data_IF_016220116966
#
_entry.id   IF_016220116966
#
_cell.length_a   1.000
_cell.length_b   1.000
_cell.length_c   1.000
_cell.angle_alpha   90.00
_cell.angle_beta   90.00
_cell.angle_gamma   90.00
#
_symmetry.space_group_name_H-M   'P 1'
#
loop_
_entity.id
_entity.type
_entity.pdbx_description
1 polymer ?
#
# COMPACT_ATOMS: atom_id res chain seq x y z
N UNK A 1 -24.29 -11.67 17.87
CA UNK A 1 -24.65 -13.19 17.15
C UNK A 1 -24.49 -12.19 15.68
N UNK A 2 -23.49 -12.78 14.58
CA UNK A 2 -23.79 -12.35 13.34
C UNK A 2 -24.41 -12.77 12.35
N UNK A 3 -25.21 -12.83 11.79
CA UNK A 3 -26.30 -13.44 11.13
C UNK A 3 -25.61 -13.85 9.64
N UNK A 4 -26.32 -14.67 9.68
CA UNK A 4 -25.16 -15.31 7.78
C UNK A 4 -26.23 -15.20 7.05
N UNK A 5 -26.18 -14.13 6.38
CA UNK A 5 -26.95 -13.65 5.26
C UNK A 5 -26.35 -14.18 3.69
N UNK A 6 -26.94 -14.31 2.56
CA UNK A 6 -26.00 -14.38 1.52
C UNK A 6 -25.12 -13.62 1.00
N UNK A 7 -24.84 -12.79 1.67
CA UNK A 7 -23.83 -11.94 1.27
C UNK A 7 -22.44 -12.16 2.33
N UNK A 8 -22.81 -12.42 3.33
CA UNK A 8 -21.77 -12.64 4.08
C UNK A 8 -21.13 -14.38 3.80
N UNK A 9 -22.07 -15.54 3.54
CA UNK A 9 -21.94 -16.33 3.11
C UNK A 9 -20.54 -15.95 1.23
N UNK A 10 -20.96 -15.37 0.30
CA UNK A 10 -20.30 -14.86 -0.49
C UNK A 10 -18.85 -14.54 -0.74
N UNK A 11 -18.61 -13.55 0.92
CA UNK A 11 -17.73 -12.96 0.95
C UNK A 11 -16.77 -13.92 1.84
N UNK A 12 -17.05 -14.66 2.44
CA UNK A 12 -16.64 -15.90 2.83
C UNK A 12 -15.54 -17.07 2.25
N UNK A 13 -16.56 -16.92 1.01
CA UNK A 13 -16.11 -18.05 0.06
C UNK A 13 -15.14 -17.37 -0.98
N UNK A 14 -15.29 -15.75 -1.15
CA UNK A 14 -14.69 -15.44 -1.92
C UNK A 14 -13.09 -14.66 -0.95
N UNK A 15 -13.25 -14.52 0.36
CA UNK A 15 -11.75 -14.61 1.58
C UNK A 15 -11.15 -15.81 1.20
N UNK A 16 -11.86 -16.83 1.44
CA UNK A 16 -11.33 -18.23 1.27
C UNK A 16 -10.45 -18.56 0.01
N UNK A 17 -11.16 -18.61 -0.87
CA UNK A 17 -10.82 -18.83 -2.55
C UNK A 17 -9.43 -17.81 -2.56
N UNK A 18 -9.80 -16.65 -2.07
CA UNK A 18 -8.36 -15.88 -2.40
C UNK A 18 -7.13 -16.40 -1.12
N UNK A 19 -7.25 -16.46 -0.17
CA UNK A 19 -6.27 -17.01 0.93
C UNK A 19 -5.61 -18.36 0.15
N UNK A 20 -6.31 -18.76 -0.29
CA UNK A 20 -5.92 -20.23 -1.15
C UNK A 20 -5.06 -19.70 -2.53
N UNK A 21 -5.45 -19.27 -3.02
CA UNK A 21 -4.84 -18.71 -3.92
C UNK A 21 -3.71 -17.87 -3.64
N UNK A 22 -3.18 -17.14 -2.98
CA UNK A 22 -2.28 -16.93 -1.75
C UNK A 22 -1.31 -17.36 -1.33
N UNK A 23 -1.66 -18.68 -1.42
CA UNK A 23 -0.81 -19.59 -0.38
C UNK A 23 0.36 -20.33 -1.33
N UNK A 24 -0.05 -19.78 -2.29
CA UNK A 24 1.47 -20.13 -3.56
C UNK A 24 2.27 -19.69 -3.35
N UNK A 25 3.89 -19.53 -3.23
CA UNK A 25 4.94 -18.68 -2.78
C UNK A 25 5.01 -17.82 -3.61
N UNK A 26 5.26 -18.07 -5.16
CA UNK A 26 5.61 -17.45 -5.99
C UNK A 26 4.27 -16.11 -6.49
N UNK A 27 3.09 -16.87 -6.36
CA UNK A 27 1.95 -15.55 -6.25
C UNK A 27 1.54 -14.07 -4.88
N UNK A 28 2.26 -15.15 -4.07
CA UNK A 28 2.84 -14.25 -3.03
C UNK A 28 3.97 -12.98 -3.79
N UNK A 29 4.93 -13.33 -3.63
CA UNK A 29 6.17 -12.57 -4.39
C UNK A 29 5.70 -11.61 -5.76
N UNK A 30 5.28 -12.29 -6.26
CA UNK A 30 4.43 -11.47 -7.22
C UNK A 30 3.92 -10.25 -7.11
N UNK A 31 3.01 -10.24 -5.99
CA UNK A 31 1.99 -9.22 -5.57
C UNK A 31 3.24 -8.19 -5.00
N UNK A 32 3.73 -8.60 -3.97
CA UNK A 32 4.71 -8.15 -3.42
C UNK A 32 5.57 -7.09 -4.74
N UNK A 33 6.05 -7.85 -5.60
CA UNK A 33 6.69 -7.02 -6.14
C UNK A 33 5.95 -6.05 -7.34
N UNK A 34 4.13 -6.44 -7.65
CA UNK A 34 3.75 -5.05 -8.06
C UNK A 34 3.56 -4.11 -6.94
N UNK A 35 2.77 -4.37 -5.92
CA UNK A 35 2.95 -3.52 -5.20
C UNK A 35 3.84 -2.51 -4.81
N UNK A 36 5.14 -2.90 -5.10
CA UNK A 36 6.41 -2.63 -4.56
C UNK A 36 6.22 -1.52 -5.95
N UNK A 37 6.57 -1.92 -7.30
CA UNK A 37 6.49 -1.14 -8.16
C UNK A 37 5.26 -0.12 -8.66
N UNK A 38 3.96 -0.51 -8.53
CA UNK A 38 3.20 0.19 -7.78
C UNK A 38 3.06 1.49 -7.23
N UNK A 39 3.74 1.30 -6.02
CA UNK A 39 4.25 1.95 -5.06
C UNK A 39 5.23 3.24 -5.76
N UNK A 40 6.01 2.50 -6.50
CA UNK A 40 7.57 3.04 -7.50
C UNK A 40 6.61 4.40 -8.28
N UNK A 41 5.68 3.89 -9.01
CA UNK A 41 4.75 4.58 -9.84
C UNK A 41 4.66 5.71 -9.70
N UNK A 42 3.80 5.54 -8.19
CA UNK A 42 2.78 6.72 -7.80
C UNK A 42 4.03 7.53 -6.74
N UNK A 43 4.57 7.19 -6.42
CA UNK A 43 6.09 8.03 -6.37
C UNK A 43 6.40 8.97 -7.39
N UNK A 44 6.83 8.69 -8.23
CA UNK A 44 6.98 9.32 -9.55
C UNK A 44 6.01 10.09 -10.04
N UNK A 45 4.83 9.59 -10.06
CA UNK A 45 3.36 10.42 -10.54
C UNK A 45 3.60 11.61 -9.32
N UNK A 46 3.69 11.69 -7.80
CA UNK A 46 3.63 12.73 -7.21
C UNK A 46 4.65 13.44 -7.50
N UNK A 47 5.69 13.00 -7.26
CA UNK A 47 7.21 14.08 -7.21
C UNK A 47 6.53 14.57 -9.01
N UNK A 48 6.34 14.56 -10.10
CA UNK A 48 5.88 15.09 -11.39
C UNK A 48 5.00 15.60 -10.84
N UNK A 49 3.97 15.85 -10.62
CA UNK A 49 2.69 16.62 -9.81
C UNK A 49 3.11 18.05 -8.76
N UNK A 50 3.94 17.64 -7.96
CA UNK A 50 4.93 18.62 -7.30
C UNK A 50 6.10 19.20 -7.78
N UNK A 51 6.65 18.69 -8.76
CA UNK A 51 7.35 19.57 -9.42
C UNK A 51 6.55 20.91 -10.19
N UNK A 52 5.57 20.58 -10.66
CA UNK A 52 5.02 21.65 -11.97
C UNK A 52 4.81 22.89 -10.45
N UNK A 53 4.54 22.84 -9.60
CA UNK A 53 4.89 24.21 -8.79
C UNK A 53 5.56 24.26 -7.56
N UNK A 54 6.96 24.80 -7.84
CA UNK A 54 7.80 25.11 -6.78
C UNK A 54 7.26 25.28 -5.33
N UNK A 55 6.59 25.63 -4.67
CA UNK A 55 6.19 26.08 -3.80
C UNK A 55 4.98 25.11 -2.83
N UNK A 56 4.68 23.97 -3.66
CA UNK A 56 3.20 22.86 -3.20
C UNK A 56 4.62 21.76 -2.15
N UNK A 57 5.75 21.85 -2.27
CA UNK A 57 6.17 20.23 -1.36
C UNK A 57 6.03 20.48 -0.06
N UNK A 58 5.88 21.16 0.74
CA UNK A 58 5.20 21.27 2.28
C UNK A 58 3.95 21.05 2.55
N UNK A 59 3.03 21.22 1.26
CA UNK A 59 1.92 20.61 1.36
C UNK A 59 1.32 19.09 0.74
N UNK A 60 2.35 18.75 -0.20
CA UNK A 60 2.11 17.22 -0.61
C UNK A 60 2.80 16.45 0.39
N UNK A 61 4.28 17.11 1.27
CA UNK A 61 4.66 16.09 2.04
C UNK A 61 3.50 15.71 3.28
N UNK A 62 2.96 17.13 3.73
CA UNK A 62 1.75 16.90 5.12
C UNK A 62 0.74 15.77 4.34
N UNK A 63 0.43 16.42 3.09
CA UNK A 63 -0.73 14.96 2.98
C UNK A 63 -0.06 13.51 2.46
N UNK A 64 0.72 13.37 2.40
CA UNK A 64 1.71 12.08 2.05
C UNK A 64 2.05 11.85 3.53
N UNK A 65 2.27 12.43 4.73
CA UNK A 65 2.50 12.10 5.81
C UNK A 65 1.09 11.71 6.60
N UNK A 66 0.45 12.69 6.08
CA UNK A 66 -1.18 11.99 6.96
C UNK A 66 -1.97 10.56 6.51
N UNK A 67 -1.91 10.21 4.70
CA UNK A 67 -1.79 9.62 4.21
C UNK A 67 -1.54 7.80 4.63
N UNK A 68 -0.32 8.35 5.05
CA UNK A 68 0.34 7.01 5.59
C UNK A 68 0.65 6.85 6.84
N UNK A 69 0.10 8.22 7.72
CA UNK A 69 -0.69 7.56 9.32
C UNK A 69 -1.76 7.21 9.22
N UNK A 70 -2.75 7.58 9.09
CA UNK A 70 -3.84 7.07 8.47
C UNK A 70 -3.80 5.68 7.91
N UNK A 71 -3.13 5.51 7.10
CA UNK A 71 -2.44 3.84 6.80
C UNK A 71 -2.24 3.11 7.50
N UNK A 72 -1.35 3.60 8.32
CA UNK A 72 -0.69 3.00 10.22
C UNK A 72 -1.73 2.39 11.01
N UNK A 73 -2.27 3.36 11.15
CA UNK A 73 -3.34 3.20 11.78
C UNK A 73 -4.77 2.17 11.77
N UNK A 74 -5.19 1.91 10.50
CA UNK A 74 -5.77 1.29 9.85
C UNK A 74 -5.03 -0.14 9.95
N UNK A 75 -4.29 -0.19 9.45
CA UNK A 75 -3.81 -1.28 9.42
C UNK A 75 -2.96 -1.80 11.08
N UNK A 76 -2.38 -1.19 11.70
CA UNK A 76 -1.83 -2.00 13.16
C UNK A 76 -2.47 -1.38 14.16
N UNK A 77 -3.92 -0.32 14.47
CA UNK A 77 -4.85 0.03 15.49
C UNK A 77 -5.35 -1.19 15.09
N UNK A 78 -6.07 -2.23 13.95
CA UNK A 78 -7.09 -3.02 13.92
C UNK A 78 -6.34 -4.33 14.79
N UNK A 79 -6.86 -5.20 15.55
CA UNK A 79 -6.22 -6.06 16.56
C UNK A 79 -6.70 -7.41 15.33
N UNK A 80 -7.36 -7.25 14.38
CA UNK A 80 -8.00 -8.33 13.47
C UNK A 80 -7.13 -8.84 12.66
N UNK A 81 -5.48 -8.18 12.45
CA UNK A 81 -4.66 -8.45 11.49
C UNK A 81 -3.51 -9.26 12.06
N UNK A 82 -3.91 -10.66 12.25
CA UNK A 82 -2.64 -11.29 12.38
C UNK A 82 -1.36 -11.14 11.63
N UNK A 83 -0.66 -11.48 11.84
CA UNK A 83 1.03 -11.43 11.56
C UNK A 83 1.14 -12.12 10.15
N UNK A 84 0.57 -12.83 9.74
CA UNK A 84 0.54 -13.49 8.64
C UNK A 84 -0.55 -13.25 7.38
N UNK A 85 -0.82 -11.58 7.70
CA UNK A 85 -1.99 -11.14 6.95
C UNK A 85 -1.10 -10.25 5.61
N UNK A 86 -1.43 -11.31 4.48
CA UNK A 86 -0.87 -10.32 2.62
C UNK A 86 -0.86 -9.10 2.90
N UNK A 87 -2.00 -9.10 3.06
CA UNK A 87 -2.35 -7.38 3.26
C UNK A 87 -1.89 -6.26 3.66
N UNK A 88 -1.15 -6.78 4.54
CA UNK A 88 -0.17 -5.70 5.27
C UNK A 88 1.22 -5.95 4.67
N UNK A 89 1.76 -7.29 4.35
CA UNK A 89 2.91 -6.72 3.76
C UNK A 89 2.61 -6.28 2.00
N UNK A 90 1.22 -6.85 1.37
CA UNK A 90 1.33 -5.56 -0.16
C UNK A 90 1.00 -3.97 0.32
N UNK A 91 0.72 -3.59 1.36
CA UNK A 91 0.37 -2.09 1.82
C UNK A 91 1.88 -1.55 2.22
N UNK A 92 2.58 -2.41 3.19
CA UNK A 92 4.47 -1.93 3.22
C UNK A 92 4.96 -2.15 1.57
N UNK A 93 4.80 -3.05 1.45
CA UNK A 93 5.28 -2.93 -0.18
C UNK A 93 5.44 -1.59 -1.02
N UNK A 94 4.26 -1.45 -0.64
CA UNK A 94 3.55 -0.29 -1.60
C UNK A 94 4.08 1.31 -0.98
N UNK A 95 4.28 0.91 0.23
CA UNK A 95 4.97 2.56 1.35
C UNK A 95 6.56 2.32 0.84
N UNK A 96 7.20 1.32 0.63
CA UNK A 96 8.71 1.53 0.50
C UNK A 96 8.67 1.80 -0.93
N UNK A 97 8.11 1.09 -1.74
CA UNK A 97 8.26 1.79 -3.44
C UNK A 97 7.94 2.77 -3.37
N UNK A 98 6.93 3.75 -2.52
CA UNK A 98 7.07 5.41 -3.18
C UNK A 98 7.87 6.20 -1.99
N UNK A 99 8.53 5.16 -1.07
CA UNK A 99 9.48 6.29 -0.80
C UNK A 99 10.78 6.23 -1.59
N UNK A 100 10.93 5.05 -1.91
CA UNK A 100 11.86 4.99 -2.41
C UNK A 100 11.86 5.67 -3.92
N UNK A 101 10.91 6.05 -4.66
CA UNK A 101 11.11 6.72 -5.83
C UNK A 101 11.35 7.95 -5.44
N UNK A 102 10.38 8.39 -4.41
CA UNK A 102 10.69 10.00 -4.25
C UNK A 102 11.86 10.08 -3.45
N UNK A 103 13.20 9.26 -2.97
CA UNK A 103 14.42 9.37 -2.70
C UNK A 103 14.94 9.61 -3.62
N UNK A 104 14.80 8.65 -4.79
CA UNK A 104 15.76 8.28 -5.72
C UNK A 104 15.04 10.13 -6.67
N UNK A 105 13.90 10.82 -7.06
CA UNK A 105 14.16 11.68 -7.69
C UNK A 105 14.45 13.36 -6.96
N UNK A 106 14.30 13.08 -5.61
CA UNK A 106 15.26 14.35 -4.28
C UNK A 106 16.88 14.21 -4.73
N UNK A 107 17.22 13.13 -4.95
CA UNK A 107 18.87 12.51 -5.69
C UNK A 107 18.87 13.35 -7.08
N UNK A 108 17.92 12.94 -7.99
CA UNK A 108 18.06 13.66 -9.40
C UNK A 108 18.51 15.24 -9.10
N UNK A 109 17.44 15.19 -8.17
CA UNK A 109 17.16 17.17 -8.40
C UNK A 109 18.31 17.92 -7.26
N UNK A 110 19.32 17.03 -7.00
CA UNK A 110 20.12 17.26 -5.54
C UNK A 110 21.73 17.56 -5.86
N UNK A 111 21.75 16.61 -7.77
CA UNK A 111 22.88 16.59 -7.94
C UNK A 111 22.72 17.63 -9.33
#
# INVERSE_FOLDING_TARGET
>A
MTQNTRLNELVNVLSRETARVLRNPWRRLSLLTISFLFGFFLGTALSTIAGQRAEQDILVAAILVMGIEVLNRLIYGSKLWSQDNLWRDVINGLKIGLVYSLFVEAFKLGS
#
